data_IF_513772976448
#
_entry.id   IF_513772976448
#
_cell.length_a   1.000
_cell.length_b   1.000
_cell.length_c   1.000
_cell.angle_alpha   90.00
_cell.angle_beta   90.00
_cell.angle_gamma   90.00
#
_symmetry.space_group_name_H-M   'P 1'
#
loop_
_entity.id
_entity.type
_entity.pdbx_description
1 polymer ?
#
# COMPACT_ATOMS: atom_id res chain seq x y z
N UNK A 1 -0.59 28.00 -32.89
CA UNK A 1 -1.77 27.66 -32.20
C UNK A 1 -1.67 26.12 -32.33
N UNK A 2 -1.06 25.17 -31.68
CA UNK A 2 -0.91 24.24 -32.35
C UNK A 2 -2.49 23.09 -32.30
N UNK A 3 -3.08 22.69 -33.24
CA UNK A 3 -4.40 22.43 -33.50
C UNK A 3 -4.45 21.03 -32.89
N UNK A 4 -5.03 20.86 -31.96
CA UNK A 4 -5.22 19.56 -31.08
C UNK A 4 -5.92 18.74 -31.92
N UNK A 5 -5.17 17.69 -32.00
CA UNK A 5 -5.81 16.55 -33.47
C UNK A 5 -6.82 15.73 -32.93
N UNK A 6 -7.58 15.89 -31.63
CA UNK A 6 -9.06 15.03 -31.06
C UNK A 6 -9.49 16.26 -30.85
N UNK A 7 -10.96 16.03 -31.65
CA UNK A 7 -12.08 17.14 -30.75
C UNK A 7 -13.05 16.58 -29.62
N UNK A 8 -13.41 17.18 -28.89
CA UNK A 8 -14.21 16.64 -27.57
C UNK A 8 -15.59 17.19 -27.12
N UNK A 9 -16.38 16.85 -26.47
CA UNK A 9 -17.08 17.02 -25.65
C UNK A 9 -17.32 17.18 -24.08
N UNK A 10 -17.41 18.53 -23.67
CA UNK A 10 -17.87 18.17 -22.05
C UNK A 10 -19.05 17.64 -21.89
N UNK A 11 -19.26 17.13 -20.54
CA UNK A 11 -20.58 16.67 -20.25
C UNK A 11 -21.37 17.72 -19.83
N UNK A 12 -22.76 17.29 -20.05
CA UNK A 12 -23.59 18.37 -19.48
C UNK A 12 -24.17 18.72 -18.08
N UNK A 13 -23.19 18.22 -17.22
CA UNK A 13 -22.77 18.19 -15.63
C UNK A 13 -21.21 19.54 -15.64
N UNK A 14 -20.78 19.62 -17.02
CA UNK A 14 -18.98 20.56 -16.85
C UNK A 14 -17.72 19.59 -16.20
N UNK A 15 -18.51 18.25 -15.84
CA UNK A 15 -17.34 16.96 -15.40
C UNK A 15 -16.75 16.41 -15.70
N UNK A 16 -16.60 16.26 -17.18
CA UNK A 16 -16.11 15.33 -18.17
C UNK A 16 -15.99 15.41 -19.58
N UNK A 17 -14.58 14.92 -19.72
CA UNK A 17 -14.25 15.21 -21.04
C UNK A 17 -14.58 13.98 -21.83
N UNK A 18 -15.30 13.73 -23.04
CA UNK A 18 -15.48 12.52 -23.94
C UNK A 18 -15.55 12.69 -25.45
N UNK A 19 -14.83 11.71 -26.46
CA UNK A 19 -14.67 12.25 -27.39
C UNK A 19 -15.92 12.43 -28.07
N UNK A 20 -15.42 13.39 -29.00
CA UNK A 20 -17.00 14.26 -29.72
C UNK A 20 -17.69 13.11 -30.82
N UNK A 21 -17.30 12.37 -31.43
CA UNK A 21 -17.51 11.72 -32.47
C UNK A 21 -18.50 10.37 -31.59
N UNK A 22 -17.83 9.93 -31.06
CA UNK A 22 -18.97 8.83 -29.89
C UNK A 22 -19.30 9.70 -28.54
N UNK A 23 -19.70 9.91 -28.08
CA UNK A 23 -19.33 10.37 -26.18
C UNK A 23 -19.23 9.74 -25.43
N UNK A 24 -17.93 8.82 -25.86
CA UNK A 24 -17.26 7.70 -24.90
C UNK A 24 -15.69 8.23 -23.63
N UNK A 25 -15.62 8.25 -23.00
CA UNK A 25 -14.58 8.88 -21.77
C UNK A 25 -13.27 7.18 -22.63
N UNK A 26 -13.74 6.54 -22.67
CA UNK A 26 -12.57 5.84 -23.85
C UNK A 26 -13.04 4.96 -25.14
N UNK A 27 -12.63 5.47 -26.21
CA UNK A 27 -12.86 4.99 -27.34
C UNK A 27 -11.74 4.67 -28.34
N UNK A 28 -12.63 3.08 -28.55
CA UNK A 28 -11.56 1.95 -29.18
C UNK A 28 -11.52 2.38 -30.85
N UNK A 29 -12.33 3.58 -31.11
CA UNK A 29 -12.43 3.50 -33.04
C UNK A 29 -11.62 4.73 -33.25
N UNK A 30 -11.18 5.88 -31.83
CA UNK A 30 -10.46 6.88 -31.70
C UNK A 30 -8.90 6.60 -31.30
N UNK A 31 -8.70 5.29 -30.69
CA UNK A 31 -7.43 4.91 -29.62
C UNK A 31 -7.66 6.01 -28.85
N UNK A 32 -8.26 6.67 -28.18
CA UNK A 32 -8.19 8.09 -27.12
C UNK A 32 -9.09 7.10 -25.94
N UNK A 33 -8.48 7.56 -24.66
CA UNK A 33 -8.58 7.67 -23.51
C UNK A 33 -8.43 8.55 -22.55
N UNK A 34 -9.72 9.55 -22.24
CA UNK A 34 -9.77 10.59 -21.37
C UNK A 34 -10.55 10.10 -19.89
N UNK A 35 -9.76 8.84 -19.12
CA UNK A 35 -10.17 8.69 -18.13
C UNK A 35 -9.21 9.31 -17.35
N UNK A 36 -7.72 9.30 -17.86
CA UNK A 36 -6.62 9.42 -16.78
C UNK A 36 -6.49 11.26 -16.69
N UNK A 37 -7.68 12.24 -17.74
CA UNK A 37 -7.59 13.46 -17.83
C UNK A 37 -8.75 13.81 -17.07
N UNK A 38 -9.93 13.20 -16.59
CA UNK A 38 -11.61 13.34 -15.77
C UNK A 38 -11.11 12.54 -14.65
N UNK A 39 -10.43 11.93 -14.66
CA UNK A 39 -9.72 11.40 -12.55
C UNK A 39 -9.04 12.72 -12.50
N UNK A 40 -8.13 13.23 -13.01
CA UNK A 40 -7.12 14.34 -12.71
C UNK A 40 -8.00 15.49 -12.33
N UNK A 41 -9.04 15.93 -13.23
CA UNK A 41 -9.95 16.99 -12.61
C UNK A 41 -10.90 16.96 -11.76
N UNK A 42 -11.56 15.90 -11.55
CA UNK A 42 -11.82 15.04 -10.13
C UNK A 42 -11.09 15.12 -8.78
N UNK A 43 -10.07 15.05 -8.99
CA UNK A 43 -9.06 15.08 -7.78
C UNK A 43 -8.16 16.35 -7.86
N UNK A 44 -8.43 17.40 -8.45
CA UNK A 44 -8.26 18.61 -8.61
C UNK A 44 -9.42 19.56 -7.83
N UNK A 45 -11.02 19.22 -8.27
CA UNK A 45 -11.98 19.93 -7.54
C UNK A 45 -11.60 21.04 -6.06
N UNK A 46 -11.18 19.61 -5.27
CA UNK A 46 -10.94 20.10 -3.50
C UNK A 46 -9.40 21.55 -3.88
N UNK A 47 -8.80 21.80 -4.94
CA UNK A 47 -8.03 22.73 -4.86
C UNK A 47 -8.26 23.67 -5.80
N UNK A 48 -9.51 23.76 -6.40
CA UNK A 48 -9.94 25.02 -7.26
C UNK A 48 -8.80 24.92 -8.15
N UNK A 49 -9.03 24.13 -9.20
CA UNK A 49 -7.95 23.74 -10.48
C UNK A 49 -6.69 23.87 -10.51
N UNK A 50 -5.83 23.80 -9.17
CA UNK A 50 -5.10 24.29 -9.65
C UNK A 50 -3.84 23.29 -8.00
N UNK A 51 -3.15 22.92 -8.40
CA UNK A 51 -2.83 22.11 -7.39
C UNK A 51 -1.87 22.46 -6.39
N UNK A 52 -1.96 22.98 -4.87
CA UNK A 52 -0.91 23.08 -4.07
C UNK A 52 0.67 23.35 -4.40
N UNK A 53 1.16 24.00 -3.68
CA UNK A 53 2.53 24.27 -3.80
C UNK A 53 3.08 22.49 -3.23
N UNK A 54 4.45 21.71 -3.77
CA UNK A 54 4.61 20.49 -3.23
C UNK A 54 4.97 20.11 -1.74
N UNK A 55 4.81 21.25 -0.67
CA UNK A 55 5.07 21.17 0.50
C UNK A 55 4.04 21.96 1.44
N UNK A 56 2.80 21.82 0.80
CA UNK A 56 1.59 21.87 1.81
C UNK A 56 1.27 20.54 2.06
N UNK A 57 1.48 19.74 3.37
CA UNK A 57 0.90 18.85 3.68
C UNK A 57 -0.02 19.12 3.84
N UNK A 58 -0.88 18.36 4.01
CA UNK A 58 -2.82 18.04 4.61
C UNK A 58 -2.31 17.52 5.98
N UNK A 59 -2.33 18.15 7.06
CA UNK A 59 -2.66 17.45 8.13
C UNK A 59 -3.49 16.68 8.95
N UNK A 60 -4.30 16.61 7.99
CA UNK A 60 -5.97 16.06 8.46
C UNK A 60 -5.60 14.55 8.13
N UNK A 61 -5.47 14.27 6.74
CA UNK A 61 -5.41 13.21 6.39
C UNK A 61 -4.17 12.18 7.20
N UNK A 62 -3.07 12.80 7.68
CA UNK A 62 -2.00 11.83 8.29
C UNK A 62 -2.63 11.99 9.77
N UNK A 63 -2.94 12.29 10.63
CA UNK A 63 -4.07 12.47 11.62
C UNK A 63 -4.86 11.42 11.98
N UNK A 64 -5.67 11.26 10.80
CA UNK A 64 -6.49 10.14 10.84
C UNK A 64 -6.48 9.06 10.65
N UNK A 65 -5.33 8.53 9.24
CA UNK A 65 -4.58 7.52 9.08
C UNK A 65 -3.87 6.84 10.60
N UNK A 66 -3.04 7.75 11.34
CA UNK A 66 -2.25 7.47 12.92
C UNK A 66 -3.49 6.93 13.97
N UNK A 67 -4.38 7.84 13.79
CA UNK A 67 -6.03 7.35 14.78
C UNK A 67 -6.63 5.89 14.19
N UNK A 68 -6.15 6.06 13.18
CA UNK A 68 -7.35 4.03 12.81
C UNK A 68 -6.03 3.34 12.73
N UNK A 69 -4.77 3.40 12.70
CA UNK A 69 -3.44 2.29 13.38
C UNK A 69 -3.58 2.39 14.48
N UNK A 70 -3.94 3.52 15.47
CA UNK A 70 -3.70 3.15 16.81
C UNK A 70 -5.02 2.88 17.47
N UNK A 71 -6.35 2.44 16.58
CA UNK A 71 -7.32 2.26 17.04
C UNK A 71 -7.33 0.65 16.64
N UNK A 72 -7.03 -0.02 15.29
CA UNK A 72 -5.95 -1.12 15.24
C UNK A 72 -5.48 -1.60 16.09
N UNK A 73 -4.22 -1.05 16.76
CA UNK A 73 -3.55 -1.86 17.60
C UNK A 73 -4.23 -2.07 19.15
N UNK A 74 -5.11 -1.05 19.20
CA UNK A 74 -5.86 -1.63 20.59
C UNK A 74 -6.45 -2.79 20.42
N UNK A 75 -7.03 -3.09 19.03
CA UNK A 75 -7.79 -4.50 18.71
C UNK A 75 -6.79 -5.78 18.93
N UNK A 76 -5.63 -5.03 18.41
CA UNK A 76 -4.64 -6.20 18.30
C UNK A 76 -4.03 -6.70 19.72
N UNK A 77 -3.90 -5.73 20.37
CA UNK A 77 -3.63 -6.14 21.74
C UNK A 77 -4.54 -6.62 22.35
N UNK A 78 -5.98 -6.82 21.90
CA UNK A 78 -6.57 -7.26 22.59
C UNK A 78 -7.26 -8.95 22.11
N UNK A 79 -6.18 -9.15 21.28
CA UNK A 79 -6.63 -10.41 20.42
C UNK A 79 -7.72 -10.48 19.38
N UNK A 80 -8.62 -9.12 19.25
CA UNK A 80 -9.04 -8.94 18.41
C UNK A 80 -8.94 -9.11 16.98
N UNK A 81 -7.99 -9.96 16.68
CA UNK A 81 -7.54 -9.76 14.96
C UNK A 81 -8.30 -9.04 13.81
N UNK A 82 -9.80 -10.07 13.62
CA UNK A 82 -10.55 -9.47 12.73
C UNK A 82 -10.62 -7.89 12.45
N UNK A 83 -11.07 -7.75 13.86
CA UNK A 83 -11.21 -6.15 14.30
C UNK A 83 -10.24 -5.02 13.45
N UNK A 84 -9.16 -5.44 13.99
CA UNK A 84 -7.94 -4.91 13.87
C UNK A 84 -7.75 -4.58 12.47
N UNK A 85 -7.74 -5.57 11.81
CA UNK A 85 -7.63 -5.82 10.11
C UNK A 85 -8.36 -5.09 9.58
N UNK A 86 -9.72 -5.08 9.83
CA UNK A 86 -10.48 -3.60 9.22
C UNK A 86 -10.26 -2.01 9.34
N UNK A 87 -10.14 -2.15 11.08
CA UNK A 87 -9.15 -0.55 10.62
C UNK A 87 -7.62 -0.35 10.49
N UNK A 88 -6.75 -1.64 10.11
CA UNK A 88 -5.49 -1.15 9.00
C UNK A 88 -5.92 -1.37 7.76
N UNK A 89 -6.87 -1.85 7.44
CA UNK A 89 -7.28 -1.65 5.66
C UNK A 89 -8.02 -0.65 5.40
N UNK A 90 -8.82 0.06 6.43
CA UNK A 90 -9.64 1.48 6.09
C UNK A 90 -8.19 2.65 6.14
N UNK A 91 -7.56 2.75 7.03
CA UNK A 91 -6.10 3.42 6.93
C UNK A 91 -5.39 2.98 5.76
N UNK A 92 -5.52 2.21 5.21
CA UNK A 92 -4.50 1.82 4.37
C UNK A 92 -5.44 2.58 2.62
N UNK A 93 -6.52 2.36 2.89
CA UNK A 93 -7.25 2.53 1.77
C UNK A 93 -7.30 4.40 1.81
N UNK A 94 -7.57 4.57 3.00
CA UNK A 94 -7.20 5.97 3.37
C UNK A 94 -5.96 6.61 2.72
N UNK A 95 -5.22 5.98 3.29
CA UNK A 95 -3.77 7.08 2.61
C UNK A 95 -3.29 6.62 1.05
N UNK A 96 -4.16 5.70 0.76
CA UNK A 96 -4.05 5.25 -1.17
C UNK A 96 -5.14 6.39 -1.60
N UNK A 97 -6.23 6.62 -1.13
CA UNK A 97 -7.20 7.90 -1.37
C UNK A 97 -6.56 9.27 -2.08
N UNK A 98 -5.32 9.45 -1.58
CA UNK A 98 -4.04 11.14 -1.76
C UNK A 98 -4.64 11.30 -3.26
N UNK A 99 -4.31 12.12 -3.49
CA UNK A 99 -4.24 12.73 -5.20
C UNK A 99 -3.03 12.46 -5.75
N UNK A 100 -2.95 12.04 -7.03
CA UNK A 100 -1.53 12.19 -7.55
C UNK A 100 -0.48 13.08 -7.66
N UNK A 101 -1.44 14.26 -7.58
CA UNK A 101 -0.95 15.56 -8.07
C UNK A 101 -0.02 16.41 -6.65
N UNK A 102 -0.01 15.40 -5.42
CA UNK A 102 0.67 15.60 -4.37
C UNK A 102 1.92 15.02 -4.25
N UNK A 103 2.72 15.78 -4.56
CA UNK A 103 4.29 14.84 -4.98
C UNK A 103 4.90 14.22 -3.21
N UNK A 104 4.15 15.20 -2.53
CA UNK A 104 4.92 14.17 -0.66
C UNK A 104 3.76 13.19 -0.58
N UNK A 105 2.55 12.90 -1.38
CA UNK A 105 1.84 12.03 -1.29
C UNK A 105 2.88 10.76 -1.44
N UNK A 106 3.28 10.57 -2.20
CA UNK A 106 3.95 9.03 -2.45
C UNK A 106 5.28 8.88 -0.99
N UNK A 107 5.71 9.87 -0.57
CA UNK A 107 7.01 10.00 0.49
C UNK A 107 6.36 9.43 1.69
N UNK A 108 5.21 10.60 2.43
CA UNK A 108 4.36 10.56 3.52
C UNK A 108 3.65 8.92 3.56
N UNK A 109 2.94 8.52 2.05
CA UNK A 109 2.28 7.11 2.21
C UNK A 109 3.16 6.21 2.46
N UNK A 110 4.55 6.15 1.72
CA UNK A 110 5.72 5.04 2.17
C UNK A 110 6.01 5.12 3.94
N UNK A 111 6.21 5.91 4.28
CA UNK A 111 6.48 6.25 5.98
C UNK A 111 5.45 5.64 6.78
N UNK A 112 4.04 6.36 6.24
CA UNK A 112 2.83 6.51 7.49
C UNK A 112 2.17 4.33 6.91
N UNK A 113 2.23 4.34 5.49
CA UNK A 113 1.70 2.71 5.39
C UNK A 113 2.87 1.74 5.45
N UNK A 114 4.10 1.83 5.76
CA UNK A 114 4.79 0.70 6.38
C UNK A 114 4.76 0.14 7.26
N UNK A 115 3.95 0.83 8.52
CA UNK A 115 3.66 0.36 9.98
C UNK A 115 2.61 -0.34 9.93
N UNK A 116 1.60 0.40 9.18
CA UNK A 116 -0.02 -0.03 8.91
C UNK A 116 0.07 -1.38 8.44
N UNK A 117 0.78 -1.55 7.55
CA UNK A 117 0.72 -2.93 6.42
C UNK A 117 1.54 -4.01 7.16
N UNK A 118 2.75 -3.93 8.29
CA UNK A 118 3.24 -4.33 9.15
C UNK A 118 2.56 -5.45 10.06
N UNK A 119 1.51 -4.36 10.77
CA UNK A 119 0.87 -4.55 11.95
C UNK A 119 -1.04 -5.31 10.81
N UNK A 120 -0.98 -5.13 9.93
CA UNK A 120 -2.19 -5.87 9.16
C UNK A 120 -1.42 -7.47 8.89
N UNK A 121 0.01 -7.50 8.36
CA UNK A 121 0.57 -8.73 7.86
C UNK A 121 0.72 -9.79 9.48
N UNK A 122 1.05 -8.69 10.42
CA UNK A 122 1.07 -9.92 12.00
C UNK A 122 -0.20 -9.94 11.79
N UNK A 123 -1.65 -9.28 11.93
CA UNK A 123 -2.70 -9.74 11.98
C UNK A 123 -3.35 -10.67 11.58
N UNK A 124 -3.51 -11.04 10.32
CA UNK A 124 -3.14 -12.35 9.18
C UNK A 124 -2.53 -13.31 9.28
N UNK A 125 -1.19 -13.29 10.42
CA UNK A 125 -0.43 -14.35 10.66
C UNK A 125 -0.84 -14.68 11.59
N UNK A 126 -1.37 -14.08 12.89
CA UNK A 126 -2.03 -14.54 14.18
C UNK A 126 -3.70 -15.37 13.49
N UNK A 127 -4.04 -15.10 12.50
CA UNK A 127 -5.28 -15.54 12.09
C UNK A 127 -5.23 -16.60 11.11
N UNK A 128 -3.73 -17.34 10.58
CA UNK A 128 -3.33 -18.01 9.95
C UNK A 128 -3.76 -17.68 8.59
N UNK A 129 -4.00 -16.34 7.95
CA UNK A 129 -4.27 -16.52 6.60
C UNK A 129 -3.16 -15.75 6.24
N UNK A 130 -1.83 -16.72 5.74
CA UNK A 130 -0.42 -16.39 5.51
C UNK A 130 -0.09 -16.04 3.84
N UNK A 131 -1.24 -16.04 3.45
CA UNK A 131 -1.01 -15.96 1.77
C UNK A 131 -1.29 -14.03 1.85
N UNK A 132 -2.90 -13.82 2.60
CA UNK A 132 -2.92 -12.24 2.63
C UNK A 132 -1.78 -11.72 3.59
N UNK A 133 -1.15 -12.18 4.46
CA UNK A 133 0.49 -12.27 5.59
C UNK A 133 1.61 -11.26 4.53
N UNK A 134 1.78 -12.57 3.30
CA UNK A 134 2.89 -12.88 2.49
C UNK A 134 2.76 -11.24 1.53
N UNK A 135 1.60 -10.49 0.90
CA UNK A 135 1.21 -9.69 0.28
C UNK A 135 1.65 -8.43 1.32
N UNK A 136 0.99 -8.40 2.30
CA UNK A 136 1.24 -7.53 2.87
C UNK A 136 2.68 -6.98 3.57
N UNK A 137 3.28 -8.18 3.77
CA UNK A 137 4.92 -8.04 3.93
C UNK A 137 5.68 -7.76 2.93
N UNK A 138 5.35 -8.60 1.30
CA UNK A 138 5.99 -8.24 0.63
C UNK A 138 5.92 -6.51 0.03
N UNK A 139 4.57 -6.09 0.21
CA UNK A 139 4.38 -4.49 -0.20
C UNK A 139 5.52 -4.15 1.12
N UNK A 140 5.41 -4.40 2.23
CA UNK A 140 6.67 -3.13 3.23
C UNK A 140 7.75 -3.34 2.81
N UNK A 141 8.28 -4.56 2.14
CA UNK A 141 9.89 -4.99 1.73
C UNK A 141 9.98 -3.75 0.61
N UNK A 142 9.23 -3.70 -0.42
CA UNK A 142 8.97 -3.02 -1.56
C UNK A 142 9.56 -1.18 -0.86
N UNK A 143 8.53 -0.90 -0.17
CA UNK A 143 8.17 0.07 0.51
C UNK A 143 9.42 1.03 1.18
N UNK A 144 9.71 0.17 2.15
CA UNK A 144 10.93 0.35 2.88
C UNK A 144 12.00 -1.05 2.92
N UNK A 145 12.95 -1.14 2.11
CA UNK A 145 13.88 -1.95 1.64
C UNK A 145 14.81 -2.08 3.02
N UNK A 146 14.91 -1.13 3.77
CA UNK A 146 15.97 -0.91 4.99
C UNK A 146 15.08 -1.55 6.07
N UNK A 147 14.10 -1.41 6.70
CA UNK A 147 13.26 -2.21 7.61
C UNK A 147 13.38 -3.54 7.67
N UNK A 148 14.54 -3.99 8.72
CA UNK A 148 14.30 -5.19 8.84
C UNK A 148 13.28 -6.21 9.02
N UNK A 149 12.21 -5.22 10.00
CA UNK A 149 10.95 -6.06 10.26
C UNK A 149 10.02 -6.44 9.17
N UNK A 150 10.18 -5.57 8.08
CA UNK A 150 9.52 -5.96 7.19
C UNK A 150 9.93 -7.61 6.37
N UNK A 151 11.15 -7.62 6.34
CA UNK A 151 11.92 -8.98 6.01
C UNK A 151 11.38 -9.84 7.29
N UNK A 152 11.63 -9.42 8.08
CA UNK A 152 10.98 -10.27 9.35
C UNK A 152 9.20 -10.93 9.11
N UNK A 153 8.20 -9.96 8.93
CA UNK A 153 7.37 -10.34 8.56
C UNK A 153 6.85 -11.03 7.22
N UNK A 154 7.78 -11.24 6.38
CA UNK A 154 7.47 -11.80 5.62
C UNK A 154 8.34 -13.37 5.57
N UNK A 155 9.00 -13.66 6.12
CA UNK A 155 9.77 -14.52 6.70
C UNK A 155 8.78 -15.81 7.57
N UNK A 156 7.80 -15.22 8.58
CA UNK A 156 6.53 -15.22 9.35
C UNK A 156 5.79 -15.66 8.78
N UNK A 157 5.44 -15.05 7.08
CA UNK A 157 4.48 -15.44 6.56
C UNK A 157 4.38 -16.74 5.67
N UNK A 158 6.46 -17.15 4.97
CA UNK A 158 6.49 -17.74 3.75
C UNK A 158 6.58 -19.11 5.20
N UNK A 159 6.92 -19.05 6.09
CA UNK A 159 7.34 -20.01 7.34
C UNK A 159 5.65 -21.14 7.72
N UNK A 160 4.38 -20.04 7.40
CA UNK A 160 3.31 -20.82 7.97
C UNK A 160 2.47 -21.10 6.40
N UNK A 161 3.25 -21.07 5.58
CA UNK A 161 3.41 -21.41 4.02
C UNK A 161 3.93 -22.77 3.58
N UNK A 162 5.10 -23.01 4.94
CA UNK A 162 6.13 -24.10 4.81
C UNK A 162 6.56 -24.25 3.29
N UNK A 163 7.08 -22.58 2.80
CA UNK A 163 8.02 -22.42 2.06
C UNK A 163 9.21 -22.16 2.67
N UNK A 164 10.48 -23.19 3.12
CA UNK A 164 11.36 -22.50 4.49
C UNK A 164 12.43 -22.48 3.38
N UNK A 165 12.48 -22.61 2.21
CA UNK A 165 13.75 -21.66 1.35
C UNK A 165 13.49 -20.28 1.00
N UNK A 166 12.27 -20.21 0.97
CA UNK A 166 12.04 -18.28 0.45
C UNK A 166 11.88 -17.65 2.25
N UNK A 167 11.46 -18.40 3.63
CA UNK A 167 11.20 -17.88 4.53
C UNK A 167 12.79 -17.44 5.23
N UNK A 168 13.66 -18.45 4.78
CA UNK A 168 15.18 -18.49 5.10
C UNK A 168 15.63 -17.16 4.51
N UNK A 169 15.62 -17.11 3.18
CA UNK A 169 16.07 -15.83 2.42
C UNK A 169 15.44 -15.14 2.52
N UNK A 170 14.37 -14.62 3.35
CA UNK A 170 13.84 -13.42 3.62
C UNK A 170 14.46 -13.12 4.88
N UNK A 171 14.43 -13.75 5.39
CA UNK A 171 15.56 -13.58 7.24
C UNK A 171 16.55 -13.02 6.43
N UNK A 172 17.40 -13.37 5.50
CA UNK A 172 19.11 -12.98 5.26
C UNK A 172 18.63 -12.02 4.72
N UNK A 173 17.72 -11.80 3.96
CA UNK A 173 17.74 -10.03 3.36
C UNK A 173 17.60 -9.08 4.23
N UNK A 174 16.74 -9.50 5.18
CA UNK A 174 17.18 -9.07 6.71
C UNK A 174 17.92 -8.68 7.43
N UNK A 175 18.75 -9.70 7.39
CA UNK A 175 20.21 -9.22 7.89
C UNK A 175 21.15 -8.57 7.51
N UNK A 176 21.26 -7.98 6.23
CA UNK A 176 21.85 -7.34 5.67
C UNK A 176 21.80 -6.09 5.92
N UNK A 177 20.71 -5.23 6.11
CA UNK A 177 20.21 -4.08 7.27
C UNK A 177 20.50 -4.69 8.32
N UNK A 178 20.44 -5.42 9.34
CA UNK A 178 20.63 -5.49 10.73
C UNK A 178 21.40 -6.84 10.80
N UNK A 179 22.65 -6.63 10.59
CA UNK A 179 23.52 -8.01 10.74
C UNK A 179 23.45 -8.75 12.64
N UNK A 180 23.55 -7.62 13.26
CA UNK A 180 23.12 -8.24 14.73
C UNK A 180 21.62 -8.52 15.21
N UNK A 181 20.91 -8.92 14.31
CA UNK A 181 19.70 -8.98 14.67
C UNK A 181 19.87 -10.33 15.68
N UNK A 182 19.10 -10.15 17.02
CA UNK A 182 18.97 -11.76 17.56
C UNK A 182 17.45 -12.59 16.80
N UNK A 183 16.87 -11.67 16.75
CA UNK A 183 15.36 -11.88 16.38
C UNK A 183 15.69 -12.76 15.16
N UNK A 184 16.00 -12.16 14.15
CA UNK A 184 16.03 -12.57 12.56
C UNK A 184 17.24 -14.24 13.00
N UNK A 185 18.29 -14.06 13.48
CA UNK A 185 19.37 -14.99 13.74
C UNK A 185 18.42 -16.49 13.82
N UNK A 186 16.71 -15.78 14.96
CA UNK A 186 16.69 -17.07 15.94
C UNK A 186 15.29 -17.42 14.97
N UNK A 187 15.03 -16.44 13.98
CA UNK A 187 14.16 -16.95 13.02
C UNK A 187 14.14 -18.37 12.00
N UNK A 188 15.90 -17.60 11.48
CA UNK A 188 16.41 -18.54 10.83
C UNK A 188 16.87 -19.75 11.18
N UNK A 189 17.05 -20.09 12.67
CA UNK A 189 17.17 -21.22 13.29
C UNK A 189 15.78 -21.88 13.46
N UNK A 190 14.27 -21.19 13.66
CA UNK A 190 13.42 -21.77 13.63
C UNK A 190 12.96 -22.24 12.34
N UNK A 191 13.95 -21.82 10.78
CA UNK A 191 13.32 -22.18 9.93
C UNK A 191 13.91 -23.62 9.63
N UNK A 192 15.46 -23.45 10.11
CA UNK A 192 16.14 -25.14 9.62
C UNK A 192 15.50 -25.92 10.98
N UNK A 193 15.01 -25.91 11.82
CA UNK A 193 14.35 -26.76 12.30
C UNK A 193 12.99 -27.62 11.75
N UNK A 194 12.34 -26.83 11.31
CA UNK A 194 11.45 -26.62 10.71
C UNK A 194 11.29 -27.61 9.38
N UNK A 195 12.43 -27.26 8.58
CA UNK A 195 12.48 -27.59 7.66
C UNK A 195 12.70 -29.30 7.74
N UNK A 196 13.46 -29.38 9.12
CA UNK A 196 14.37 -30.80 9.30
C UNK A 196 13.17 -31.98 9.67
N UNK A 197 12.03 -31.25 10.29
CA UNK A 197 10.88 -31.81 10.77
C UNK A 197 9.83 -31.92 10.09
N UNK A 198 9.82 -31.64 8.34
CA UNK A 198 8.62 -31.45 7.87
C UNK A 198 9.36 -32.89 6.13
N UNK A 199 10.47 -32.72 6.30
CA UNK A 199 11.42 -33.51 5.43
C UNK A 199 11.82 -35.10 6.51
#
# INVERSE_FOLDING_TARGET
MAEVPYSVIVSKDGDKVLCQPHSLETCSKCSVDWCPLNNLAVSLKPANGIPPPPNAVNPNINGHVNRLREDGNKFFKADNFPEAVKLYSMAVDMSWSRPLWDPMAFQIVREELTPVLSNRAAAYTSMNKFVDALVDAEMVTKLKKEWSKGWFRKGKALMGLKRYSDARAAYEAGLEFEPESTELNKAIEEVEKAFLADD
#
